data_IF_454303142425
#
_entry.id   IF_454303142425
#
_cell.length_a   1.000
_cell.length_b   1.000
_cell.length_c   1.000
_cell.angle_alpha   90.00
_cell.angle_beta   90.00
_cell.angle_gamma   90.00
#
_symmetry.space_group_name_H-M   'P 1'
#
loop_
_entity.id
_entity.type
_entity.pdbx_description
1 polymer ?
#
# COMPACT_ATOMS: atom_id res chain seq x y z
N UNK A 1 -12.83 13.48 -12.63
CA UNK A 1 -11.52 12.37 -13.04
C UNK A 1 -10.35 13.32 -12.76
N UNK A 2 -9.31 12.46 -11.48
CA UNK A 2 -7.96 13.37 -12.36
C UNK A 2 -7.28 12.50 -13.00
N UNK A 3 -6.02 12.76 -13.80
CA UNK A 3 -5.45 11.47 -14.44
C UNK A 3 -4.31 10.66 -13.60
N UNK A 4 -3.94 11.04 -12.24
CA UNK A 4 -3.55 9.98 -11.51
C UNK A 4 -4.26 9.16 -11.27
N UNK A 5 -5.94 9.19 -11.03
CA UNK A 5 -6.36 8.15 -10.67
C UNK A 5 -7.18 7.37 -11.61
N UNK A 6 -7.02 7.76 -12.82
CA UNK A 6 -7.46 7.01 -14.10
C UNK A 6 -6.12 6.15 -14.41
N UNK A 7 -5.08 6.48 -14.48
CA UNK A 7 -3.89 5.92 -14.60
C UNK A 7 -3.22 4.65 -13.66
N UNK A 8 -4.23 5.29 -12.71
CA UNK A 8 -3.85 4.19 -11.30
C UNK A 8 -4.97 3.08 -11.38
N UNK A 9 -5.88 3.21 -11.93
CA UNK A 9 -6.74 1.86 -12.65
C UNK A 9 -6.69 1.33 -13.62
N UNK A 10 -6.26 2.08 -14.45
CA UNK A 10 -5.72 1.22 -15.57
C UNK A 10 -4.50 0.05 -15.34
N UNK A 11 -3.58 0.69 -14.50
CA UNK A 11 -2.25 -0.37 -14.03
C UNK A 11 -2.90 -1.31 -13.23
N UNK A 12 -4.34 -1.39 -12.29
CA UNK A 12 -4.54 -2.03 -11.48
C UNK A 12 -5.54 -3.42 -12.43
N UNK A 13 -5.94 -2.66 -13.48
CA UNK A 13 -6.54 -3.29 -14.53
C UNK A 13 -5.05 -4.38 -15.31
N UNK A 14 -4.36 -4.14 -15.74
CA UNK A 14 -3.19 -4.60 -16.14
C UNK A 14 -2.65 -5.52 -15.42
N UNK A 15 -2.67 -5.05 -13.83
CA UNK A 15 -2.06 -5.97 -13.13
C UNK A 15 -3.40 -7.33 -12.30
N UNK A 16 -4.69 -6.97 -12.95
CA UNK A 16 -5.34 -8.35 -13.49
C UNK A 16 -6.31 -7.95 -11.74
N UNK A 17 -6.56 -7.14 -10.92
CA UNK A 17 -6.97 -6.88 -9.60
C UNK A 17 -8.67 -6.54 -10.21
N UNK A 18 -9.79 -7.55 -9.06
CA UNK A 18 -10.69 -7.42 -9.23
C UNK A 18 -11.32 -5.97 -9.11
N UNK A 19 -13.10 -5.45 -9.44
CA UNK A 19 -13.72 -4.33 -9.24
C UNK A 19 -13.37 -4.12 -7.51
N UNK A 20 -13.68 -4.55 -7.30
CA UNK A 20 -13.82 -4.25 -5.36
C UNK A 20 -12.35 -3.91 -5.08
N UNK A 21 -11.63 -4.63 -5.14
CA UNK A 21 -10.17 -4.13 -4.67
C UNK A 21 -9.51 -3.04 -5.53
N UNK A 22 -9.86 -2.98 -6.76
CA UNK A 22 -9.44 -1.46 -7.60
C UNK A 22 -10.25 -0.04 -6.60
N UNK A 23 -11.67 -0.81 -6.45
CA UNK A 23 -12.61 0.48 -5.69
C UNK A 23 -12.12 0.75 -4.61
N UNK A 24 -11.74 -0.42 -3.54
CA UNK A 24 -11.05 -0.35 -2.29
C UNK A 24 -9.91 0.65 -1.83
N UNK A 25 -9.02 -0.10 -3.20
CA UNK A 25 -7.51 0.70 -3.37
C UNK A 25 -7.55 2.47 -3.67
N UNK A 26 -8.65 2.76 -4.75
CA UNK A 26 -8.55 4.30 -5.33
C UNK A 26 -8.90 4.94 -3.87
N UNK A 27 -9.79 4.51 -2.95
CA UNK A 27 -10.74 4.94 -1.74
C UNK A 27 -9.58 5.30 -0.98
N UNK A 28 -8.50 4.43 -1.01
CA UNK A 28 -7.44 4.41 0.07
C UNK A 28 -6.58 5.75 -0.43
N UNK A 29 -6.00 5.32 -1.45
CA UNK A 29 -5.86 6.83 -2.12
C UNK A 29 -6.52 8.23 -1.69
N UNK A 30 -7.63 8.60 -2.32
CA UNK A 30 -8.46 9.23 -1.94
C UNK A 30 -8.41 9.84 -0.45
N UNK A 31 -8.57 9.26 0.48
CA UNK A 31 -8.26 9.17 2.36
C UNK A 31 -7.15 10.15 2.53
N UNK A 32 -5.80 9.72 1.82
CA UNK A 32 -4.40 10.00 1.97
C UNK A 32 -4.70 11.75 1.51
N UNK A 33 -5.22 11.57 0.34
CA UNK A 33 -5.30 12.86 -0.49
C UNK A 33 -5.71 14.14 0.50
N UNK A 34 -7.19 13.93 0.75
CA UNK A 34 -7.74 14.22 1.43
C UNK A 34 -7.18 14.62 3.13
N UNK A 35 -6.50 13.82 3.49
CA UNK A 35 -5.46 14.12 5.04
C UNK A 35 -4.90 15.46 4.55
N UNK A 36 -4.08 15.19 3.35
CA UNK A 36 -2.99 16.20 3.27
C UNK A 36 -3.24 17.67 2.40
N UNK A 37 -4.49 17.52 1.99
CA UNK A 37 -5.94 18.21 0.71
C UNK A 37 -3.97 18.63 -0.79
N UNK A 38 -3.21 17.45 -0.61
CA UNK A 38 -2.71 17.62 -1.58
C UNK A 38 -2.57 16.68 -2.36
N UNK A 39 -1.65 16.43 -3.75
CA UNK A 39 -2.18 15.48 -4.85
C UNK A 39 -1.32 14.45 -4.13
N UNK A 40 -1.24 13.06 -4.06
CA UNK A 40 -0.82 12.23 -3.44
C UNK A 40 0.47 11.96 -3.89
N UNK A 41 0.87 12.50 -5.30
CA UNK A 41 2.17 12.59 -6.19
C UNK A 41 3.28 13.61 -5.54
N UNK A 42 2.70 14.50 -5.00
CA UNK A 42 3.25 15.54 -4.05
C UNK A 42 3.49 15.49 -2.44
N UNK A 43 3.25 14.09 -2.60
CA UNK A 43 3.60 13.53 -0.91
C UNK A 43 5.06 13.35 -0.84
N UNK A 44 5.86 13.23 0.37
CA UNK A 44 7.02 12.62 0.61
C UNK A 44 6.86 11.15 1.66
N UNK A 45 8.16 10.44 1.41
CA UNK A 45 7.96 9.21 1.72
C UNK A 45 7.30 9.21 3.23
N UNK A 46 8.04 10.12 4.34
CA UNK A 46 7.90 10.57 5.55
C UNK A 46 5.88 10.89 5.67
N UNK A 47 5.44 11.84 5.13
CA UNK A 47 4.27 12.21 4.99
C UNK A 47 3.82 11.04 4.53
N UNK A 48 3.92 10.06 3.96
CA UNK A 48 3.30 8.58 3.56
C UNK A 48 3.02 7.85 4.75
N UNK A 49 4.63 7.71 5.18
CA UNK A 49 4.58 6.84 6.39
C UNK A 49 3.75 7.81 7.91
N UNK A 50 3.88 9.01 7.98
CA UNK A 50 3.19 9.52 9.58
C UNK A 50 1.56 8.99 9.03
N UNK A 51 0.78 9.40 7.81
CA UNK A 51 -0.13 9.03 7.83
C UNK A 51 -0.98 7.29 8.19
N UNK A 52 0.16 6.34 7.55
CA UNK A 52 -0.18 4.62 8.26
C UNK A 52 0.35 4.62 9.30
N UNK A 53 1.73 5.35 10.17
CA UNK A 53 1.57 5.54 12.05
C UNK A 53 -0.18 5.70 12.21
N UNK A 54 -0.38 7.08 12.09
CA UNK A 54 -1.51 7.73 12.79
C UNK A 54 -2.67 6.89 12.69
N UNK A 55 -3.00 6.40 11.39
CA UNK A 55 -4.05 4.85 10.70
C UNK A 55 -3.95 3.63 12.11
N UNK A 56 -2.69 3.34 12.09
CA UNK A 56 -2.63 2.40 12.92
C UNK A 56 -2.64 2.84 14.44
N UNK A 57 -2.44 3.75 15.49
CA UNK A 57 -2.86 4.09 16.89
C UNK A 57 -4.07 4.51 16.71
N UNK A 58 -5.15 4.85 15.66
CA UNK A 58 -6.62 4.85 15.32
C UNK A 58 -7.07 3.97 15.86
N UNK A 59 -6.47 2.45 15.67
CA UNK A 59 -7.25 1.48 16.57
C UNK A 59 -7.78 0.79 14.78
N UNK A 60 -7.71 1.61 13.74
CA UNK A 60 -8.14 0.65 12.61
C UNK A 60 -7.99 -0.83 12.19
N UNK A 61 -9.26 -1.55 12.17
CA UNK A 61 -9.24 -2.57 12.15
C UNK A 61 -8.01 -2.83 11.08
N UNK A 62 -7.78 -4.64 11.03
CA UNK A 62 -6.36 -4.79 10.35
C UNK A 62 -6.71 -5.39 9.36
N UNK A 63 -7.98 -5.78 8.79
CA UNK A 63 -8.10 -5.48 7.22
C UNK A 63 -8.25 -4.67 6.47
N UNK A 64 -8.92 -3.87 6.73
CA UNK A 64 -9.09 -2.02 6.40
C UNK A 64 -7.50 -1.20 6.19
N UNK A 65 -6.68 -1.67 7.61
CA UNK A 65 -5.26 -0.84 7.54
C UNK A 65 -4.75 -1.82 6.05
N UNK A 66 -4.32 -3.29 5.99
CA UNK A 66 -3.57 -3.86 4.92
C UNK A 66 -4.43 -3.30 3.57
N UNK A 67 -5.72 -3.07 3.61
CA UNK A 67 -6.57 -2.72 2.19
C UNK A 67 -5.75 -0.91 2.17
N UNK A 68 -5.82 -0.22 2.84
CA UNK A 68 -5.18 0.82 3.15
C UNK A 68 -3.35 1.03 2.48
N UNK A 69 -2.99 0.27 3.05
CA UNK A 69 -1.54 -0.08 3.16
C UNK A 69 -1.47 -0.63 1.41
N UNK A 70 -1.81 -1.84 0.96
CA UNK A 70 -1.31 -2.18 -0.30
C UNK A 70 -2.11 -1.00 -1.70
N UNK A 71 -3.28 -0.56 -0.78
CA UNK A 71 -3.71 0.75 -2.20
C UNK A 71 -2.95 1.98 -2.65
N UNK A 72 -1.54 2.24 -1.07
CA UNK A 72 -0.89 3.17 -1.18
C UNK A 72 0.59 2.63 -2.02
N UNK A 73 0.70 1.29 -1.24
CA UNK A 73 1.68 0.65 -2.27
C UNK A 73 1.94 0.65 -3.67
N UNK A 74 0.70 0.10 -3.95
CA UNK A 74 0.09 0.38 -5.43
C UNK A 74 0.65 1.47 -6.05
N UNK A 75 0.13 2.25 -5.63
CA UNK A 75 0.24 4.51 -6.23
C UNK A 75 1.64 4.35 -6.13
N UNK A 76 2.39 4.16 -5.01
CA UNK A 76 3.26 4.46 -5.07
C UNK A 76 4.83 3.64 -6.24
N UNK A 77 4.72 2.37 -5.70
CA UNK A 77 5.64 1.50 -6.60
C UNK A 77 5.09 1.17 -7.40
N UNK A 78 4.26 1.42 -8.46
CA UNK A 78 3.76 0.44 -9.61
C UNK A 78 2.91 1.66 -10.36
N UNK A 79 2.70 2.36 -10.17
CA UNK A 79 2.23 3.80 -10.36
C UNK A 79 2.60 5.35 -11.00
N UNK A 80 3.48 5.71 -10.11
CA UNK A 80 4.07 6.77 -9.11
C UNK A 80 5.72 6.37 -9.57
N UNK A 81 5.99 4.68 -9.82
CA UNK A 81 7.61 4.52 -9.67
C UNK A 81 8.33 4.76 -8.65
N UNK A 82 7.89 4.80 -7.40
CA UNK A 82 8.41 5.55 -6.64
C UNK A 82 9.73 4.33 -5.53
N UNK A 83 10.72 4.05 -5.74
CA UNK A 83 11.66 3.43 -4.71
C UNK A 83 11.63 3.15 -3.54
N UNK A 84 10.45 3.38 -2.36
CA UNK A 84 10.45 3.83 -1.37
C UNK A 84 10.61 2.94 -0.59
N UNK A 85 11.42 2.58 0.61
CA UNK A 85 11.94 2.10 1.78
C UNK A 85 10.99 1.38 2.49
N UNK A 86 9.99 2.71 2.69
CA UNK A 86 8.93 2.03 3.75
C UNK A 86 7.97 1.12 2.90
N UNK A 87 7.63 0.60 1.98
CA UNK A 87 7.09 -0.02 1.11
C UNK A 87 7.81 -1.59 0.35
N UNK A 88 8.93 -1.29 0.58
CA UNK A 88 10.38 -1.92 0.13
C UNK A 88 9.89 -3.47 1.43
N UNK A 89 9.37 -4.45 1.11
CA UNK A 89 9.59 -5.45 1.83
C UNK A 89 10.76 -5.65 2.59
N UNK A 90 11.21 -5.65 3.60
CA UNK A 90 12.20 -6.30 4.27
C UNK A 90 11.86 -7.69 4.21
N UNK A 91 12.15 -8.69 3.22
CA UNK A 91 12.59 -10.01 3.32
C UNK A 91 13.65 -10.26 4.58
N UNK A 92 13.05 -9.90 5.72
CA UNK A 92 13.62 -10.54 6.60
C UNK A 92 13.81 -12.29 6.54
N UNK A 93 14.72 -12.56 6.51
CA UNK A 93 15.45 -14.08 6.39
C UNK A 93 14.79 -15.23 7.19
N UNK A 94 13.88 -15.10 8.01
CA UNK A 94 13.08 -15.47 9.01
C UNK A 94 11.54 -16.73 8.80
N UNK A 95 12.08 -17.21 8.14
CA UNK A 95 11.52 -18.82 7.52
C UNK A 95 11.97 -19.42 6.66
N UNK A 96 13.36 -19.85 6.54
CA UNK A 96 14.03 -21.04 6.20
C UNK A 96 14.64 -21.39 7.34
N UNK A 97 14.56 -21.34 8.43
CA UNK A 97 15.14 -21.96 9.08
C UNK A 97 14.20 -22.96 10.48
N UNK A 98 12.71 -22.77 10.49
CA UNK A 98 12.18 -23.61 11.15
C UNK A 98 11.50 -24.93 10.21
N UNK A 99 12.03 -25.06 9.51
CA UNK A 99 11.89 -26.70 8.35
C UNK A 99 12.48 -27.23 8.10
N UNK A 100 13.80 -27.22 9.01
CA UNK A 100 14.85 -28.07 9.41
C UNK A 100 14.74 -28.99 10.37
N UNK A 101 13.91 -28.33 11.77
CA UNK A 101 13.59 -29.03 12.69
C UNK A 101 12.80 -30.23 12.99
N UNK A 102 11.87 -30.49 11.89
CA UNK A 102 10.80 -31.07 12.05
C UNK A 102 10.74 -32.90 11.12
N UNK A 103 12.12 -33.30 11.03
CA UNK A 103 12.73 -34.22 10.14
C UNK A 103 13.71 -35.05 10.85
N UNK A 104 13.51 -35.04 12.46
CA UNK A 104 14.52 -35.92 13.69
C UNK A 104 13.37 -36.24 14.74
N UNK A 105 12.61 -36.71 14.82
CA UNK A 105 12.76 -37.56 15.95
C UNK A 105 11.47 -39.05 15.00
#
# INVERSE_FOLDING_TARGET
MSPLRERMIEDMILAGLALGTRQAYTQAVRRLAARYRRSPDQLSEEEVRSYLLELRQQGVARGTFKIGLYGLRFLYQRTLHRDWDLFREKKDRRTRAEAAASCAI
#
